data_IF_220910021343
#
_entry.id   IF_220910021343
#
_cell.length_a   1.000
_cell.length_b   1.000
_cell.length_c   1.000
_cell.angle_alpha   90.00
_cell.angle_beta   90.00
_cell.angle_gamma   90.00
#
_symmetry.space_group_name_H-M   'P 1'
#
loop_
_entity.id
_entity.type
_entity.pdbx_description
1 polymer ?
#
# COMPACT_ATOMS: atom_id res chain seq x y z
N UNK A 1 0.72 -1.13 12.72
CA UNK A 1 2.13 -1.88 12.85
C UNK A 1 2.76 -1.02 13.30
N UNK A 2 2.96 -0.32 13.59
CA UNK A 2 4.46 0.64 13.99
C UNK A 2 4.44 0.82 15.94
N UNK A 3 3.09 0.47 16.60
CA UNK A 3 2.91 0.61 18.00
C UNK A 3 2.44 -0.84 18.44
N UNK A 4 2.48 -2.06 17.37
CA UNK A 4 2.87 -3.49 17.93
C UNK A 4 3.44 -4.06 17.27
N UNK A 5 3.31 -5.15 16.13
CA UNK A 5 3.80 -5.96 15.29
C UNK A 5 5.65 -5.49 14.75
N UNK A 6 5.92 -3.82 14.56
CA UNK A 6 6.63 -3.35 14.17
C UNK A 6 7.12 -2.50 14.95
N UNK A 7 6.88 -2.40 16.27
CA UNK A 7 7.41 -1.23 17.54
C UNK A 7 9.28 -1.10 17.46
N UNK A 8 9.81 -2.05 16.94
CA UNK A 8 11.18 -2.38 16.87
C UNK A 8 11.36 -1.62 15.93
N UNK A 9 10.90 -1.49 14.94
CA UNK A 9 11.62 -0.87 13.47
C UNK A 9 11.51 0.35 13.41
N UNK A 10 12.64 0.98 12.79
CA UNK A 10 13.18 2.26 11.95
C UNK A 10 12.38 2.77 11.34
N UNK A 11 12.35 3.86 10.47
CA UNK A 11 11.81 4.51 9.12
C UNK A 11 12.68 4.45 7.83
N UNK A 12 13.51 3.69 8.05
CA UNK A 12 14.80 3.37 7.02
C UNK A 12 14.10 2.23 6.28
N UNK A 13 15.06 2.22 4.89
CA UNK A 13 14.60 1.57 4.02
C UNK A 13 14.62 -0.11 4.11
N UNK A 14 15.54 -0.84 4.92
CA UNK A 14 15.18 -1.95 5.57
C UNK A 14 13.97 -1.88 6.84
N UNK A 15 13.88 -1.30 7.96
CA UNK A 15 12.82 -1.08 8.64
C UNK A 15 11.73 -1.19 7.82
N UNK A 16 11.36 -0.72 6.64
CA UNK A 16 10.34 -0.33 6.15
C UNK A 16 9.80 -1.63 5.59
N UNK A 17 10.94 -2.27 4.49
CA UNK A 17 10.68 -3.49 3.83
C UNK A 17 10.25 -4.50 4.98
N UNK A 18 10.83 -4.35 6.07
CA UNK A 18 10.20 -5.60 7.28
C UNK A 18 8.90 -5.15 8.13
N UNK A 19 8.82 -3.88 7.74
CA UNK A 19 7.15 -3.81 8.49
C UNK A 19 6.15 -4.37 7.02
N UNK A 20 6.55 -4.07 6.09
CA UNK A 20 5.76 -4.45 4.89
C UNK A 20 5.83 -5.92 5.03
N UNK A 21 6.85 -6.48 5.13
CA UNK A 21 6.66 -8.10 5.22
C UNK A 21 5.78 -8.47 6.39
N UNK A 22 6.19 -8.22 7.56
CA UNK A 22 5.58 -8.69 8.65
C UNK A 22 3.82 -8.42 8.31
N UNK A 23 3.88 -7.61 7.89
CA UNK A 23 2.09 -6.90 7.52
C UNK A 23 1.60 -7.97 6.88
N UNK A 24 2.46 -8.43 5.55
CA UNK A 24 2.11 -9.45 4.43
C UNK A 24 1.64 -10.63 5.23
N UNK A 25 2.57 -11.39 6.15
CA UNK A 25 2.59 -12.37 7.22
C UNK A 25 0.99 -12.53 7.93
N UNK A 26 1.12 -11.19 8.67
CA UNK A 26 -0.70 -11.45 9.36
C UNK A 26 -1.70 -11.53 8.15
N UNK A 27 -1.40 -10.38 7.38
CA UNK A 27 -2.28 -10.79 6.52
C UNK A 27 -2.66 -12.44 5.79
N UNK A 28 -1.75 -13.09 5.30
CA UNK A 28 -1.93 -14.94 5.07
C UNK A 28 -2.62 -14.68 5.61
N UNK A 29 -2.00 -15.13 7.35
CA UNK A 29 -2.54 -15.67 8.43
C UNK A 29 -4.44 -15.67 8.52
N UNK A 30 -4.56 -14.23 8.07
CA UNK A 30 -6.01 -13.90 8.30
C UNK A 30 -6.55 -14.54 6.96
N UNK A 31 -6.23 -13.98 6.25
CA UNK A 31 -6.58 -14.96 4.25
C UNK A 31 -6.47 -16.03 4.14
N UNK A 32 -6.04 -16.89 4.77
CA UNK A 32 -6.58 -18.36 4.84
C UNK A 32 -7.37 -19.13 5.63
N UNK A 33 -8.28 -17.68 6.68
CA UNK A 33 -9.11 -18.39 7.49
C UNK A 33 -10.63 -18.00 6.50
N UNK A 34 -10.22 -17.44 5.83
CA UNK A 34 -11.52 -17.19 4.75
C UNK A 34 -12.08 -15.74 4.66
N UNK A 35 -11.04 -14.78 5.34
CA UNK A 35 -11.22 -13.54 5.69
C UNK A 35 -10.78 -12.48 4.94
N UNK A 36 -11.18 -11.80 4.12
CA UNK A 36 -10.78 -10.70 3.24
C UNK A 36 -9.82 -9.58 3.85
N UNK A 37 -8.02 -9.37 3.36
CA UNK A 37 -7.93 -8.31 4.07
C UNK A 37 -7.07 -6.93 3.27
N UNK A 38 -7.38 -5.97 4.01
CA UNK A 38 -6.93 -5.32 3.44
C UNK A 38 -5.43 -4.29 4.10
N UNK A 39 -4.16 -4.43 3.44
CA UNK A 39 -3.21 -4.08 3.78
C UNK A 39 -3.15 -2.21 3.10
N UNK A 40 -2.60 -1.33 3.76
CA UNK A 40 -2.62 -0.03 3.20
C UNK A 40 -1.47 -0.13 3.82
N UNK A 41 -0.57 0.20 2.76
CA UNK A 41 1.17 0.57 2.91
C UNK A 41 1.45 1.04 1.88
N UNK A 42 2.53 2.28 1.33
CA UNK A 42 3.00 3.22 0.75
C UNK A 42 3.77 2.21 -0.09
N UNK A 43 4.63 1.56 0.20
CA UNK A 43 5.20 0.15 -0.70
C UNK A 43 6.11 0.82 -1.63
N UNK A 44 6.88 1.82 -1.59
CA UNK A 44 7.51 2.57 -2.38
C UNK A 44 8.34 1.93 -3.45
N UNK A 45 8.99 0.59 -3.35
CA UNK A 45 9.82 0.07 -3.58
C UNK A 45 9.41 -1.57 -4.28
N UNK A 46 9.49 -1.74 -6.09
CA UNK A 46 9.06 -2.64 -6.70
C UNK A 46 9.44 -3.73 -6.57
N UNK A 47 10.51 -4.08 -5.35
CA UNK A 47 10.98 -5.31 -5.10
C UNK A 47 10.24 -5.83 -3.69
N UNK A 48 10.28 -4.87 -3.19
CA UNK A 48 9.23 -5.36 -1.61
C UNK A 48 7.79 -5.91 -2.18
N UNK A 49 7.29 -5.05 -3.42
CA UNK A 49 5.79 -5.40 -3.56
C UNK A 49 5.79 -6.66 -4.30
N UNK A 50 7.00 -6.82 -5.22
CA UNK A 50 7.29 -8.26 -5.73
C UNK A 50 7.65 -9.49 -5.10
N UNK A 51 7.99 -9.37 -3.73
CA UNK A 51 8.27 -10.38 -2.75
C UNK A 51 7.03 -10.46 -1.83
N UNK A 52 5.71 -9.57 -1.46
CA UNK A 52 4.83 -9.70 -1.33
C UNK A 52 4.15 -10.74 -2.22
N UNK A 53 3.48 -9.94 -3.56
CA UNK A 53 3.20 -11.31 -4.49
C UNK A 53 3.65 -12.58 -4.89
N UNK A 54 4.84 -12.74 -4.48
CA UNK A 54 5.49 -14.39 -4.23
C UNK A 54 5.08 -15.05 -3.43
N UNK A 55 5.04 -14.15 -2.14
CA UNK A 55 4.71 -14.55 -0.66
C UNK A 55 3.16 -15.22 -0.60
N UNK A 56 2.21 -14.99 -1.19
CA UNK A 56 0.58 -14.84 -1.19
C UNK A 56 0.32 -15.44 -2.35
N UNK A 57 0.97 -15.43 -3.60
CA UNK A 57 0.60 -16.25 -4.82
C UNK A 57 -0.89 -14.65 -5.39
N UNK A 58 -1.37 -15.74 -6.24
CA UNK A 58 -3.13 -15.22 -6.78
C UNK A 58 -3.88 -15.00 -6.03
N UNK A 59 -4.17 -15.10 -4.73
CA UNK A 59 -4.69 -14.39 -4.19
C UNK A 59 -4.44 -12.89 -3.33
N UNK A 60 -3.41 -12.26 -4.32
CA UNK A 60 -2.98 -10.85 -3.58
C UNK A 60 -3.34 -10.29 -5.15
N UNK A 61 -4.05 -8.85 -4.30
CA UNK A 61 -4.77 -7.98 -5.44
C UNK A 61 -3.56 -7.12 -4.78
N UNK A 62 -2.65 -6.29 -6.28
CA UNK A 62 -2.42 -4.96 -5.74
C UNK A 62 -3.06 -3.63 -6.30
N UNK A 63 -3.83 -3.19 -5.51
CA UNK A 63 -4.56 -1.66 -5.93
C UNK A 63 -3.23 -0.98 -6.13
N UNK A 64 -3.04 0.18 -6.91
CA UNK A 64 -2.23 1.30 -6.75
C UNK A 64 -3.28 2.31 -6.62
N UNK A 65 -2.98 3.65 -5.58
CA UNK A 65 -4.05 4.64 -5.52
C UNK A 65 -2.65 5.82 -6.26
N UNK A 66 -3.76 6.52 -7.39
CA UNK A 66 -2.80 7.13 -8.27
C UNK A 66 -2.78 8.32 -7.73
N UNK A 67 -2.36 9.34 -7.31
CA UNK A 67 -2.16 10.63 -7.47
C UNK A 67 -1.15 11.59 -7.24
N UNK A 68 -1.21 12.90 -7.86
CA UNK A 68 -0.06 13.48 -8.18
C UNK A 68 0.32 14.10 -6.91
N UNK A 69 2.52 14.29 -6.49
CA UNK A 69 2.44 14.79 -5.04
C UNK A 69 2.04 15.68 -4.81
N UNK A 70 1.25 16.87 -5.54
CA UNK A 70 0.89 18.27 -5.57
C UNK A 70 -0.24 17.71 -4.64
N UNK A 71 -1.14 16.86 -5.31
CA UNK A 71 -3.26 16.43 -4.83
C UNK A 71 -2.37 15.74 -3.22
N UNK A 72 -1.15 14.91 -3.32
CA UNK A 72 -0.87 14.41 -1.88
C UNK A 72 -0.53 15.67 -0.87
N UNK A 73 0.38 16.66 -1.34
CA UNK A 73 0.43 17.37 0.06
C UNK A 73 -0.30 18.10 0.28
N UNK A 74 -1.48 18.60 -0.97
CA UNK A 74 -2.69 19.44 -0.68
C UNK A 74 -3.93 18.78 0.35
N UNK A 75 -4.41 17.45 0.81
CA UNK A 75 -4.48 16.26 1.67
C UNK A 75 -3.69 16.23 2.72
N UNK A 76 -3.01 16.26 3.26
CA UNK A 76 -1.79 16.33 4.21
C UNK A 76 -2.65 16.61 5.27
N UNK A 77 -3.17 16.47 6.32
CA UNK A 77 -3.86 16.22 6.97
C UNK A 77 -2.81 16.75 9.03
N UNK A 78 -1.85 15.51 8.00
CA UNK A 78 -1.38 15.44 9.85
C UNK A 78 0.27 16.17 9.65
N UNK A 79 0.39 17.00 8.43
CA UNK A 79 1.54 17.74 8.32
C UNK A 79 2.83 16.85 7.95
N UNK A 80 2.61 15.17 7.64
CA UNK A 80 3.80 14.76 7.18
C UNK A 80 4.85 15.50 5.98
N UNK A 81 4.20 15.86 5.44
CA UNK A 81 5.25 16.74 3.86
C UNK A 81 5.51 18.43 4.61
N UNK A 82 5.48 18.72 5.63
CA UNK A 82 5.84 19.78 6.08
C UNK A 82 6.64 19.81 7.38
N UNK A 83 6.81 18.28 7.80
CA UNK A 83 7.62 18.10 9.13
C UNK A 83 9.30 18.55 8.73
N UNK A 84 10.23 18.35 9.40
CA UNK A 84 11.59 18.65 9.36
C UNK A 84 12.55 17.29 8.42
N UNK A 85 11.97 16.15 8.48
CA UNK A 85 12.26 14.88 8.74
C UNK A 85 11.24 14.20 7.19
N UNK A 86 11.51 15.27 6.32
CA UNK A 86 11.36 15.26 4.48
C UNK A 86 12.60 13.77 4.44
N UNK A 87 13.50 13.80 4.93
CA UNK A 87 14.49 12.54 4.26
C UNK A 87 13.95 11.28 4.22
N UNK A 88 12.63 11.27 4.66
CA UNK A 88 12.26 9.79 4.77
C UNK A 88 10.44 9.82 4.12
N UNK A 89 10.41 10.33 3.41
CA UNK A 89 9.33 10.83 2.49
C UNK A 89 9.38 9.96 0.97
N UNK A 90 8.81 8.70 0.68
CA UNK A 90 8.54 8.11 -0.68
C UNK A 90 7.84 9.12 -1.63
N UNK A 91 8.76 9.20 -2.67
CA UNK A 91 8.04 10.39 -3.81
C UNK A 91 8.89 11.99 -3.58
N UNK A 92 9.22 12.14 -2.36
CA UNK A 92 10.27 13.60 -1.87
C UNK A 92 11.50 13.44 -1.67
N UNK A 93 11.88 12.41 -1.07
CA UNK A 93 13.46 12.33 -0.86
C UNK A 93 13.99 11.49 -1.02
N UNK A 94 13.27 10.38 -1.83
CA UNK A 94 13.71 8.91 -2.56
C UNK A 94 12.33 8.53 -3.37
N UNK A 95 12.80 7.62 -4.48
CA UNK A 95 11.60 7.46 -5.96
C UNK A 95 10.42 6.29 -5.18
N UNK A 96 9.62 6.81 -5.58
CA UNK A 96 8.62 5.73 -5.75
C UNK A 96 8.64 5.05 -7.04
N UNK A 97 8.27 3.87 -7.11
CA UNK A 97 8.39 2.67 -8.15
C UNK A 97 6.87 2.65 -8.31
N UNK A 98 6.32 3.22 -9.38
CA UNK A 98 5.63 3.17 -9.73
C UNK A 98 5.13 1.96 -10.68
N UNK A 99 3.75 0.93 -9.47
CA UNK A 99 3.61 -0.25 -10.39
C UNK A 99 3.28 -0.36 -11.77
N UNK A 100 3.40 -1.50 -12.53
CA UNK A 100 3.17 -1.40 -13.51
C UNK A 100 2.29 -3.26 -13.70
N UNK A 101 2.20 -3.38 -12.64
CA UNK A 101 1.58 -5.22 -12.57
C UNK A 101 0.59 -4.73 -11.40
N UNK A 102 -0.18 -3.15 -11.45
CA UNK A 102 -1.27 -3.21 -10.68
C UNK A 102 -2.39 -4.11 -11.06
N UNK A 103 -3.39 -4.62 -10.36
CA UNK A 103 -4.23 -5.62 -10.74
C UNK A 103 -5.55 -4.68 -11.01
N UNK A 104 -5.11 -2.99 -10.17
CA UNK A 104 -6.35 -2.24 -10.51
C UNK A 104 -5.80 -0.68 -10.17
N UNK A 105 -6.36 0.27 -11.10
CA UNK A 105 -5.47 1.56 -11.13
C UNK A 105 -6.31 2.67 -10.25
N UNK A 106 -6.56 3.29 -9.30
CA UNK A 106 -7.32 4.32 -8.89
C UNK A 106 -6.99 5.96 -8.91
N UNK A 107 -7.14 6.10 -9.73
CA UNK A 107 -6.67 7.95 -9.82
C UNK A 107 -7.80 8.84 -8.92
N UNK A 108 -7.18 8.45 -7.97
CA UNK A 108 -8.13 9.01 -6.81
C UNK A 108 -8.30 10.39 -6.60
N UNK A 109 -7.72 11.59 -7.48
CA UNK A 109 -7.93 12.75 -7.57
C UNK A 109 -8.69 13.08 -8.78
N UNK A 110 -8.77 12.09 -9.38
CA UNK A 110 -9.81 12.20 -10.42
C UNK A 110 -11.33 11.61 -10.34
N UNK A 111 -11.94 10.66 -9.57
CA UNK A 111 -12.69 9.98 -8.90
C UNK A 111 -13.41 10.13 -7.45
N UNK A 112 -14.36 10.10 -7.20
CA UNK A 112 -14.81 9.62 -5.99
C UNK A 112 -14.09 8.99 -4.63
N UNK A 113 -14.43 8.93 -3.89
CA UNK A 113 -14.01 7.90 -2.66
C UNK A 113 -15.75 6.54 -3.26
N UNK A 114 -16.59 7.32 -3.41
CA UNK A 114 -17.55 6.18 -3.65
C UNK A 114 -17.25 5.02 -5.17
N UNK A 115 -17.08 5.73 -6.28
CA UNK A 115 -16.41 4.67 -7.33
C UNK A 115 -15.12 4.24 -7.46
N UNK A 116 -14.36 4.75 -6.25
CA UNK A 116 -13.04 3.92 -6.56
C UNK A 116 -13.38 2.48 -5.42
N UNK A 117 -14.36 2.95 -4.09
CA UNK A 117 -15.12 1.39 -3.91
C UNK A 117 -15.48 0.55 -4.87
N UNK A 118 -16.65 0.99 -5.61
CA UNK A 118 -17.46 0.13 -6.97
C UNK A 118 -16.56 -0.43 -8.16
N UNK A 119 -15.24 0.04 -7.99
CA UNK A 119 -14.16 -0.46 -8.65
C UNK A 119 -13.36 -1.68 -8.07
N UNK A 120 -12.96 -1.31 -6.72
CA UNK A 120 -12.47 -2.44 -5.66
C UNK A 120 -13.38 -3.63 -5.78
N UNK A 121 -14.99 -3.63 -5.29
CA UNK A 121 -15.83 -4.61 -5.61
C UNK A 121 -15.92 -5.13 -6.84
N UNK A 122 -16.24 -4.79 -7.78
CA UNK A 122 -15.93 -5.10 -9.11
C UNK A 122 -14.81 -5.98 -9.28
N UNK A 123 -13.39 -5.69 -8.76
CA UNK A 123 -12.07 -6.81 -8.85
C UNK A 123 -12.42 -7.95 -8.24
N UNK A 124 -12.88 -7.28 -6.67
CA UNK A 124 -13.22 -8.80 -6.08
C UNK A 124 -14.08 -9.81 -6.41
N UNK A 125 -15.11 -9.45 -6.97
CA UNK A 125 -15.93 -9.94 -7.37
C UNK A 125 -15.55 -10.83 -9.02
N UNK A 126 -15.10 -10.60 -9.71
CA UNK A 126 -14.31 -10.57 -10.97
C UNK A 126 -13.37 -11.71 -10.68
N UNK A 127 -12.85 -11.58 -9.11
CA UNK A 127 -11.60 -12.43 -9.09
C UNK A 127 -12.10 -13.89 -8.10
N UNK A 128 -13.61 -13.99 -7.48
CA UNK A 128 -14.19 -14.87 -6.93
C UNK A 128 -14.01 -14.91 -5.20
N UNK A 129 -13.35 -13.58 -4.55
CA UNK A 129 -12.85 -13.09 -3.67
C UNK A 129 -14.45 -13.01 -2.70
N UNK A 130 -15.73 -13.30 -3.31
CA UNK A 130 -16.55 -13.40 -2.78
C UNK A 130 -17.99 -13.66 -3.93
#
# INVERSE_FOLDING_TARGET
>A
MRLGPSKDLGFDEESRSENIRRGIEIAKIISNNGIITICSFVAPNALVRKKARESVGDNLLLVYLSAPLEICRERDSNGIYQSENVSTIPGVSFPYEVPEDADLILPTHEITVEESVERLIELLEKTGAF
#
